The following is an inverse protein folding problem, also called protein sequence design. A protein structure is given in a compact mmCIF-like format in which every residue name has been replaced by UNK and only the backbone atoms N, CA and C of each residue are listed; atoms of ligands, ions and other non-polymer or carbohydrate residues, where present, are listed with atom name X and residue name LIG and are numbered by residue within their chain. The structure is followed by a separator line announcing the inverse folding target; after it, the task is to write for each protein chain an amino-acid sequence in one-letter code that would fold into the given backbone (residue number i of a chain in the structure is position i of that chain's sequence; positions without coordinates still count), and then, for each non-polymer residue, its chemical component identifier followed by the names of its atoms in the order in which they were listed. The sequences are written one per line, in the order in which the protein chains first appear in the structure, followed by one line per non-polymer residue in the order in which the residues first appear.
data_IF_845977186554
#
_entry.id   IF_845977186554
#
_cell.length_a   1.000
_cell.length_b   1.000
_cell.length_c   1.000
_cell.angle_alpha   90.00
_cell.angle_beta   90.00
_cell.angle_gamma   90.00
#
_symmetry.space_group_name_H-M   'P 1'
#
loop_
_entity.id
_entity.type
_entity.pdbx_description
1 polymer ?
#
# COMPACT_ATOMS: atom_id res chain seq x y z
N UNK A 1 -10.30 0.98 9.44
CA UNK A 1 -9.49 0.63 11.01
C UNK A 1 -8.40 1.89 10.72
N UNK A 2 -8.38 2.24 12.22
CA UNK A 2 -7.40 3.21 12.29
C UNK A 2 -6.38 2.52 13.34
N UNK A 3 -5.03 2.69 12.56
CA UNK A 3 -3.95 2.10 13.49
C UNK A 3 -3.26 3.51 13.97
N UNK A 4 -3.84 4.24 14.43
CA UNK A 4 -3.01 5.56 14.87
C UNK A 4 -1.27 5.43 14.77
N UNK A 5 -0.26 5.56 15.91
CA UNK A 5 0.76 5.65 15.70
C UNK A 5 1.66 4.26 15.88
N UNK A 6 0.77 3.17 15.46
CA UNK A 6 1.44 1.57 15.57
C UNK A 6 2.19 1.56 13.89
N UNK A 7 3.03 0.92 13.95
CA UNK A 7 4.08 0.47 12.97
C UNK A 7 3.42 -1.09 12.61
N UNK A 8 2.76 -1.20 11.78
CA UNK A 8 2.67 -2.80 11.14
C UNK A 8 2.81 -3.00 9.90
N UNK A 9 3.28 -4.07 9.79
CA UNK A 9 3.47 -4.75 8.57
C UNK A 9 3.51 -6.26 8.75
N UNK A 10 2.22 -6.19 7.32
CA UNK A 10 1.59 -7.52 7.00
C UNK A 10 2.29 -8.17 5.53
N UNK A 11 2.80 -9.35 6.02
CA UNK A 11 3.70 -9.83 5.13
C UNK A 11 2.63 -11.26 4.78
N UNK A 12 1.83 -11.40 3.35
CA UNK A 12 1.12 -12.35 3.47
C UNK A 12 2.20 -13.10 2.01
N UNK A 13 2.33 -14.32 2.08
CA UNK A 13 2.98 -16.22 1.27
C UNK A 13 1.62 -16.22 0.74
N UNK A 14 1.49 -17.05 -0.40
CA UNK A 14 0.50 -17.93 -0.89
C UNK A 14 -0.82 -17.61 -0.55
N UNK A 15 -0.88 -16.64 -0.35
CA UNK A 15 -3.22 -16.04 -0.52
C UNK A 15 -2.95 -14.16 -0.86
N UNK A 16 -3.92 -14.36 -1.96
CA UNK A 16 -4.63 -12.57 -1.53
C UNK A 16 -5.16 -11.91 -0.97
N UNK A 17 -4.78 -10.66 -0.74
CA UNK A 17 -5.11 -9.72 0.57
C UNK A 17 -6.09 -8.42 0.16
N UNK A 18 -7.42 -9.17 0.47
CA UNK A 18 -8.81 -8.50 0.62
C UNK A 18 -8.83 -6.92 1.85
N UNK A 19 -8.55 -5.91 1.56
CA UNK A 19 -9.22 -4.64 1.92
C UNK A 19 -11.01 -3.94 2.10
N UNK A 20 -11.36 -4.36 2.66
CA UNK A 20 -12.73 -4.07 2.68
C UNK A 20 -13.21 -2.53 3.59
N UNK A 21 -12.21 -1.95 3.82
CA UNK A 21 -12.45 -0.66 4.44
C UNK A 21 -11.51 -0.28 4.53
N UNK A 22 -11.56 1.42 5.00
CA UNK A 22 -10.71 2.52 5.20
C UNK A 22 -9.42 2.11 5.70
N UNK A 23 -7.76 2.56 5.72
CA UNK A 23 -6.93 2.41 6.45
C UNK A 23 -6.17 3.63 6.90
N UNK A 24 -6.29 3.95 8.31
CA UNK A 24 -5.69 5.69 8.23
C UNK A 24 -4.43 4.96 9.39
N UNK A 25 -3.59 6.13 9.21
CA UNK A 25 -2.40 5.75 10.26
C UNK A 25 -2.29 7.50 10.77
N UNK A 26 -1.29 7.53 11.86
CA UNK A 26 -1.42 9.17 12.25
C UNK A 26 -0.17 9.33 11.65
N UNK A 27 -0.31 10.37 10.68
CA UNK A 27 0.55 11.10 9.85
C UNK A 27 2.20 11.03 10.73
N UNK A 28 3.54 11.03 10.30
CA UNK A 28 4.35 11.36 10.88
C UNK A 28 4.76 10.49 12.14
N UNK A 29 3.85 9.70 12.13
CA UNK A 29 4.11 8.80 13.51
C UNK A 29 3.99 6.80 13.41
N UNK A 30 2.18 6.72 12.82
CA UNK A 30 2.44 5.12 12.22
C UNK A 30 2.58 4.96 10.75
N UNK A 31 3.07 3.87 10.75
CA UNK A 31 3.48 2.98 9.63
C UNK A 31 2.68 2.01 9.38
N UNK A 32 2.28 1.94 8.28
CA UNK A 32 1.47 0.59 7.82
C UNK A 32 2.26 -0.05 6.06
N UNK A 33 3.05 -1.34 6.47
CA UNK A 33 3.47 -1.56 4.94
C UNK A 33 2.57 -3.18 4.69
N UNK A 34 2.21 -3.40 3.32
CA UNK A 34 2.05 -4.78 3.18
C UNK A 34 2.30 -5.07 1.81
N UNK A 35 3.18 -6.20 2.11
CA UNK A 35 3.84 -7.17 1.08
C UNK A 35 3.14 -8.43 1.03
N UNK A 36 2.89 -9.00 -0.26
CA UNK A 36 2.23 -9.91 -0.82
C UNK A 36 2.50 -10.42 -2.21
N UNK A 37 3.16 -11.13 -2.34
CA UNK A 37 3.53 -12.55 -3.36
C UNK A 37 2.63 -13.02 -4.36
N UNK A 38 1.25 -12.52 -3.99
CA UNK A 38 -0.24 -12.44 -5.10
C UNK A 38 -0.75 -11.43 -5.16
N UNK A 39 -2.83 -10.84 -5.24
CA UNK A 39 -2.98 -10.01 -5.60
C UNK A 39 -3.37 -9.16 -4.43
N UNK A 40 -3.30 -7.65 -4.39
CA UNK A 40 -3.84 -7.22 -3.60
C UNK A 40 -5.49 -6.59 -4.36
N UNK A 41 -6.32 -6.77 -3.43
CA UNK A 41 -7.83 -6.36 -4.10
C UNK A 41 -8.37 -4.88 -2.99
N UNK A 42 -8.32 -4.09 -3.12
CA UNK A 42 -8.79 -3.09 -2.62
C UNK A 42 -10.59 -3.39 -2.97
N UNK A 43 -11.69 -3.15 -1.82
CA UNK A 43 -12.72 -2.92 -2.59
C UNK A 43 -13.07 -2.30 -2.77
N UNK A 44 -14.36 -1.63 -3.18
CA UNK A 44 -15.00 -0.54 -4.36
C UNK A 44 -15.52 0.86 -3.45
N UNK A 45 -16.06 0.25 -2.21
CA UNK A 45 -16.17 1.02 -0.98
C UNK A 45 -15.19 2.04 -0.25
N UNK A 46 -13.97 1.55 -0.17
CA UNK A 46 -13.23 1.88 0.08
C UNK A 46 -12.64 3.36 -0.27
N UNK A 47 -12.17 4.61 0.22
CA UNK A 47 -12.13 5.96 0.20
C UNK A 47 -10.86 6.02 0.65
N UNK A 48 -10.37 5.84 1.33
CA UNK A 48 -8.94 5.92 2.11
C UNK A 48 -8.12 4.95 2.37
N UNK A 49 -6.72 5.44 2.35
CA UNK A 49 -5.88 4.15 2.05
C UNK A 49 -4.59 5.04 2.63
N UNK A 50 -3.92 4.47 3.75
CA UNK A 50 -2.74 5.53 3.68
C UNK A 50 -1.22 4.31 4.46
N UNK A 51 -0.74 3.89 3.29
CA UNK A 51 -0.07 2.58 2.99
C UNK A 51 1.23 2.11 2.40
N UNK A 52 2.24 1.65 2.44
CA UNK A 52 2.85 1.54 1.28
C UNK A 52 2.60 0.22 0.97
N UNK A 53 2.33 -0.48 -0.27
CA UNK A 53 1.47 -1.45 -0.74
C UNK A 53 2.90 -2.41 -2.26
N UNK A 54 3.27 -3.27 -1.49
CA UNK A 54 4.04 -4.41 -2.26
C UNK A 54 3.05 -5.74 -2.98
N UNK A 55 2.98 -6.04 -4.07
CA UNK A 55 2.25 -6.99 -4.95
C UNK A 55 3.24 -7.46 -5.94
N UNK A 56 3.28 -8.91 -5.60
CA UNK A 56 4.12 -9.95 -6.90
C UNK A 56 3.37 -9.34 -8.52
N UNK A 57 1.88 -10.01 -8.26
CA UNK A 57 1.16 -10.72 -9.19
C UNK A 57 0.40 -9.00 -9.86
N UNK A 58 -0.72 -8.24 -8.54
CA UNK A 58 -1.41 -7.54 -8.95
C UNK A 58 -1.90 -6.47 -7.94
N UNK A 59 -2.16 -5.15 -8.24
CA UNK A 59 -2.87 -4.36 -7.23
C UNK A 59 -4.22 -3.65 -7.80
N UNK A 60 -5.59 -4.17 -7.53
CA UNK A 60 -6.64 -3.80 -8.18
C UNK A 60 -7.78 -3.23 -7.36
N UNK A 61 -8.14 -2.05 -8.04
CA UNK A 61 -8.64 -1.02 -7.02
C UNK A 61 -10.38 -1.28 -6.99
N UNK A 62 -10.96 -2.45 -7.87
CA UNK A 62 -12.05 -3.13 -7.54
C UNK A 62 -13.10 -1.60 -8.30
N UNK A 63 -13.73 -2.52 -9.13
CA UNK A 63 -15.22 -1.65 -9.89
C UNK A 63 -16.13 -0.93 -9.07
N UNK A 64 -15.78 0.57 -8.98
CA UNK A 64 -16.89 1.78 -8.19
C UNK A 64 -17.07 2.54 -8.82
N UNK A 65 -17.58 3.41 -8.05
CA UNK A 65 -18.25 4.63 -8.31
C UNK A 65 -18.04 5.42 -7.06
N UNK A 66 -17.01 5.10 -6.68
CA UNK A 66 -16.52 6.57 -5.05
C UNK A 66 -15.29 6.13 -5.61
N UNK A 67 -14.59 7.68 -5.58
CA UNK A 67 -13.24 7.85 -5.34
C UNK A 67 -12.20 7.24 -4.47
N UNK A 68 -11.05 6.66 -4.93
CA UNK A 68 -10.06 6.17 -4.07
C UNK A 68 -9.01 6.79 -4.08
N UNK A 69 -8.78 7.23 -3.02
CA UNK A 69 -7.74 7.98 -2.26
C UNK A 69 -6.33 7.58 -1.63
N UNK A 70 -5.23 6.94 -2.32
CA UNK A 70 -4.18 6.42 -1.85
C UNK A 70 -3.34 7.26 -0.88
N UNK A 71 -2.64 7.39 0.04
CA UNK A 71 -1.89 8.21 0.47
C UNK A 71 -0.26 6.96 0.96
N UNK A 72 1.00 7.27 0.22
CA UNK A 72 1.93 6.45 0.29
C UNK A 72 2.39 6.20 -0.70
N UNK A 73 2.23 5.04 -1.38
CA UNK A 73 2.89 4.34 -2.85
C UNK A 73 2.52 2.80 -2.66
N UNK A 74 2.40 2.52 -4.20
CA UNK A 74 1.59 1.52 -4.42
C UNK A 74 2.67 0.63 -5.52
N UNK A 75 3.50 -0.52 -5.69
CA UNK A 75 3.91 -0.86 -6.59
C UNK A 75 3.76 -2.54 -6.49
N UNK A 76 3.66 -3.21 -8.07
CA UNK A 76 2.94 -4.31 -8.44
C UNK A 76 4.05 -4.86 -9.71
N UNK A 77 4.52 -5.88 -9.34
CA UNK A 77 5.40 -6.18 -10.96
C UNK A 77 4.67 -6.86 -11.76
N UNK A 78 3.23 -7.55 -11.60
CA UNK A 78 2.54 -8.11 -12.66
C UNK A 78 1.87 -6.20 -13.21
N UNK A 79 0.67 -6.01 -12.50
CA UNK A 79 -0.10 -4.78 -13.12
C UNK A 79 -0.53 -4.12 -11.85
N UNK A 80 -0.47 -2.81 -12.14
CA UNK A 80 -1.91 -2.56 -11.21
C UNK A 80 -2.62 -1.80 -12.03
N UNK A 81 -4.19 -2.20 -11.66
CA UNK A 81 -5.52 -2.42 -12.01
C UNK A 81 -6.42 -1.36 -11.43
N UNK A 82 -6.67 0.34 -12.51
CA UNK A 82 -7.05 1.39 -12.08
C UNK A 82 -8.48 0.85 -12.59
N UNK A 83 -9.37 0.24 -11.98
CA UNK A 83 -10.84 -0.13 -12.53
C UNK A 83 -12.10 0.99 -11.87
N UNK A 84 -11.76 2.00 -11.44
CA UNK A 84 -13.13 3.10 -10.64
C UNK A 84 -13.28 3.55 -11.74
N UNK A 85 -14.95 4.20 -11.84
CA UNK A 85 -15.36 5.13 -12.75
C UNK A 85 -16.50 6.13 -12.28
N UNK A 86 -16.31 7.54 -11.84
CA UNK A 86 -16.76 8.73 -11.27
C UNK A 86 -18.24 8.33 -12.09
N UNK A 87 -18.30 8.38 -13.21
CA UNK A 87 -19.23 8.60 -14.40
C UNK A 87 -18.47 9.62 -15.20
N UNK A 88 -18.79 9.87 -16.76
CA UNK A 88 -18.35 10.18 -17.81
C UNK A 88 -18.56 11.70 -17.20
N UNK A 89 -18.93 12.59 -16.55
CA UNK A 89 -19.37 14.09 -16.05
C UNK A 89 -18.12 14.40 -15.27
N UNK A 90 -17.90 13.52 -14.15
CA UNK A 90 -17.03 13.64 -13.16
C UNK A 90 -15.57 12.71 -13.28
N UNK A 91 -15.36 11.94 -14.18
CA UNK A 91 -14.06 11.57 -14.50
C UNK A 91 -13.46 12.74 -15.34
N UNK A 92 -14.08 13.97 -16.19
CA UNK A 92 -13.39 14.73 -16.52
C UNK A 92 -12.52 15.80 -15.54
N UNK A 93 -13.48 16.13 -14.82
CA UNK A 93 -12.86 17.00 -13.83
C UNK A 93 -11.74 16.40 -12.67
N UNK A 94 -12.87 15.01 -12.23
CA UNK A 94 -12.29 14.80 -10.49
C UNK A 94 -11.52 12.85 -11.17
N UNK A 95 -10.22 13.18 -10.66
CA UNK A 95 -9.58 11.77 -10.98
C UNK A 95 -10.48 10.62 -10.02
N UNK A 96 -10.87 9.14 -10.76
CA UNK A 96 -11.57 8.19 -9.98
C UNK A 96 -10.53 7.67 -8.93
N UNK A 97 -8.99 7.69 -9.35
CA UNK A 97 -7.78 7.08 -8.08
C UNK A 97 -6.60 8.11 -7.94
N UNK A 98 -6.68 8.40 -6.65
CA UNK A 98 -5.53 9.43 -6.59
C UNK A 98 -4.51 8.56 -5.52
N UNK A 99 -3.10 8.78 -6.26
CA UNK A 99 -1.93 8.09 -5.48
C UNK A 99 -1.06 9.73 -4.92
N UNK A 100 -1.44 9.95 -3.77
CA UNK A 100 -0.44 10.90 -3.03
C UNK A 100 0.92 10.54 -2.69
N UNK A 101 2.26 10.70 -2.68
CA UNK A 101 3.25 10.04 -2.55
C UNK A 101 3.61 11.03 -1.07
N UNK A 102 3.48 10.10 0.43
CA UNK A 102 3.75 10.64 1.59
C UNK A 102 5.15 10.04 2.02
N UNK A 103 6.05 10.86 1.96
CA UNK A 103 8.14 10.68 2.08
C UNK A 103 7.30 10.43 3.97
N UNK A 104 6.73 10.60 4.83
CA UNK A 104 6.75 10.44 5.90
C UNK A 104 6.95 8.93 6.61
N UNK A 105 5.87 8.26 5.85
CA UNK A 105 5.69 6.86 5.37
C UNK A 105 7.30 6.12 5.93
N UNK A 106 8.05 6.39 4.62
CA UNK A 106 9.50 5.89 4.15
C UNK A 106 10.63 5.89 5.29
N UNK A 107 10.54 7.42 5.97
CA UNK A 107 10.95 7.44 7.02
C UNK A 107 11.04 6.97 8.26
N UNK A 108 9.69 6.34 8.22
CA UNK A 108 9.21 5.80 9.76
C UNK A 108 9.73 4.11 9.05
N UNK A 109 10.20 4.25 8.25
CA UNK A 109 10.10 2.31 7.98
C UNK A 109 11.49 1.85 8.81
N UNK A 110 11.29 0.61 9.30
CA UNK A 110 12.37 -0.12 10.31
C UNK A 110 13.48 -0.46 9.71
N UNK A 111 14.65 0.65 10.37
CA UNK A 111 15.60 -0.11 9.77
C UNK A 111 16.48 -1.44 10.24
N UNK A 112 15.77 -2.16 10.49
CA UNK A 112 15.99 -3.65 10.98
C UNK A 112 15.56 -4.49 9.86
N UNK A 113 15.11 -3.69 9.12
CA UNK A 113 14.45 -4.95 7.91
C UNK A 113 15.09 -3.87 6.45
N UNK A 114 16.03 -2.65 6.86
CA UNK A 114 16.76 -2.66 5.92
C UNK A 114 18.30 -3.51 5.63
N UNK A 115 18.71 -3.39 4.26
CA UNK A 115 20.53 -3.93 4.17
C UNK A 115 21.20 -3.68 5.10
N UNK A 116 21.20 -4.43 5.69
CA UNK A 116 22.77 -4.55 6.36
C UNK A 116 23.75 -5.03 5.89
N UNK A 117 24.79 -3.88 5.83
CA UNK A 117 26.46 -3.94 5.44
C UNK A 117 26.97 -5.35 6.20
N UNK A 118 26.47 -6.44 6.17
CA UNK A 118 27.79 -7.28 7.26
C UNK A 118 29.09 -7.56 6.66
N UNK A 119 29.75 -7.00 7.89
CA UNK A 119 30.86 -7.77 7.80
C UNK A 119 31.30 -9.26 7.99
N UNK A 120 31.46 -9.78 6.96
CA UNK A 120 32.22 -11.17 6.71
C UNK A 120 33.35 -11.46 7.34
N UNK A 121 33.88 -11.52 8.06
CA UNK A 121 35.10 -12.16 8.70
C UNK A 121 35.34 -13.67 8.60
N UNK A 122 35.88 -13.87 7.91
CA UNK A 122 37.03 -15.32 8.11
C UNK A 122 37.36 -15.30 9.54
N UNK A 123 37.16 -16.58 10.56
CA UNK A 123 37.71 -16.64 11.71
C UNK A 123 38.81 -18.03 10.86
N UNK A 124 40.54 -17.36 10.79
CA UNK A 124 41.22 -18.51 10.92
C UNK A 124 40.60 -19.65 12.01
N UNK A 125 41.08 -21.19 11.22
CA UNK A 125 41.53 -22.04 11.81
C UNK A 125 42.19 -22.30 13.27
#
# INVERSE_FOLDING_TARGET
MNLGNRKVILFVDGADVYFEGDIKVDEGQGFFLVISNKNIYIDSKVTGLQAVFLADQGFYTGTGDKQLHVKGSVAAWGQVHLQRDLGAAKNADTPAEVFEYDPSLYLLYPSKLSVYKMRWKEVAP
#
